data_IF_908930804647
#
_entry.id   IF_908930804647
#
_cell.length_a   1.000
_cell.length_b   1.000
_cell.length_c   1.000
_cell.angle_alpha   90.00
_cell.angle_beta   90.00
_cell.angle_gamma   90.00
#
_symmetry.space_group_name_H-M   'P 1'
#
loop_
_entity.id
_entity.type
_entity.pdbx_description
1 polymer ?
#
# COMPACT_ATOMS: atom_id res chain seq x y z
N UNK A 1 10.28 21.78 7.65
CA UNK A 1 8.82 20.85 6.83
C UNK A 1 9.80 21.05 5.54
N UNK A 2 9.73 19.55 4.72
CA UNK A 2 10.61 19.35 3.21
C UNK A 2 10.02 20.53 2.01
N UNK A 3 10.83 20.69 1.79
CA UNK A 3 10.29 21.74 0.08
C UNK A 3 9.24 20.76 -0.46
N UNK A 4 8.55 20.70 -1.12
CA UNK A 4 7.17 20.24 -1.55
C UNK A 4 7.92 19.61 -3.13
N UNK A 5 8.26 18.54 -2.96
CA UNK A 5 8.07 17.54 -3.93
C UNK A 5 9.84 16.98 -4.27
N UNK A 6 10.48 17.31 -2.60
CA UNK A 6 11.86 17.03 -2.91
C UNK A 6 12.18 15.50 -2.47
N UNK A 7 11.25 14.71 -2.41
CA UNK A 7 11.40 13.47 -2.13
C UNK A 7 10.20 12.59 -2.41
N UNK A 8 10.12 11.44 -3.38
CA UNK A 8 9.36 10.66 -4.07
C UNK A 8 8.68 9.30 -3.10
N UNK A 9 7.33 8.88 -3.00
CA UNK A 9 7.70 8.13 -2.77
C UNK A 9 6.59 6.80 -3.51
N UNK A 10 6.91 5.82 -3.77
CA UNK A 10 5.90 5.12 -4.62
C UNK A 10 5.12 4.27 -3.48
N UNK A 11 4.06 4.54 -4.03
CA UNK A 11 3.13 3.35 -2.82
C UNK A 11 1.64 2.41 -4.00
N UNK A 12 1.23 1.69 -3.63
CA UNK A 12 0.26 0.93 -4.45
C UNK A 12 -0.67 0.95 -3.65
N UNK A 13 -1.83 0.60 -3.86
CA UNK A 13 -3.43 0.95 -3.21
C UNK A 13 -3.37 -0.55 -2.71
N UNK A 14 -4.21 -0.58 -1.85
CA UNK A 14 -4.58 -2.33 -1.47
C UNK A 14 -5.60 -3.06 -1.94
N UNK A 15 -6.20 -2.52 -3.64
CA UNK A 15 -7.48 -3.04 -3.87
C UNK A 15 -7.75 -4.74 -3.72
N UNK A 16 -6.84 -5.39 -3.85
CA UNK A 16 -6.73 -6.87 -3.60
C UNK A 16 -5.49 -7.53 -2.63
N UNK A 17 -5.38 -6.58 -2.10
CA UNK A 17 -5.06 -6.83 -0.86
C UNK A 17 -5.26 -8.37 0.03
N UNK A 18 -4.71 -9.14 0.36
CA UNK A 18 -4.89 -10.62 1.20
C UNK A 18 -4.18 -11.60 1.51
N UNK A 19 -4.41 -11.72 2.46
CA UNK A 19 -3.06 -13.10 3.46
C UNK A 19 -3.81 -14.67 2.56
N UNK A 20 -3.17 -14.29 1.42
CA UNK A 20 -3.62 -15.94 0.79
C UNK A 20 -3.00 -17.22 0.70
N UNK A 21 -1.68 -16.98 1.64
CA UNK A 21 -0.15 -17.61 1.36
C UNK A 21 0.47 -17.00 2.89
N UNK A 22 1.14 -17.95 3.08
CA UNK A 22 2.76 -17.54 4.70
C UNK A 22 3.27 -17.63 3.81
N UNK A 23 4.70 -16.94 3.44
CA UNK A 23 6.21 -16.60 3.63
C UNK A 23 6.87 -16.23 5.13
N UNK A 24 6.30 -15.57 6.22
CA UNK A 24 6.75 -15.24 7.24
C UNK A 24 5.68 -15.48 8.35
N UNK A 25 6.50 -15.30 9.46
CA UNK A 25 5.18 -15.70 10.49
C UNK A 25 4.48 -15.27 11.15
N UNK A 26 4.07 -13.20 10.68
CA UNK A 26 3.02 -12.83 10.53
C UNK A 26 1.82 -12.90 10.10
N UNK A 27 2.11 -13.96 9.12
CA UNK A 27 0.67 -14.39 7.82
C UNK A 27 -0.25 -15.32 8.58
N UNK A 28 -1.21 -15.24 9.25
CA UNK A 28 -2.29 -15.88 10.12
C UNK A 28 -3.53 -16.03 8.33
N UNK A 29 -3.47 -17.15 7.61
CA UNK A 29 -4.60 -17.17 6.64
C UNK A 29 -5.79 -17.03 7.38
N UNK A 30 -5.68 -17.89 8.24
CA UNK A 30 -7.43 -17.99 9.42
C UNK A 30 -7.91 -16.58 9.63
N UNK A 31 -7.04 -15.63 9.67
CA UNK A 31 -7.79 -14.42 9.76
C UNK A 31 -7.86 -13.46 8.71
N UNK A 32 -8.94 -13.46 8.33
CA UNK A 32 -9.10 -12.70 7.27
C UNK A 32 -8.60 -11.00 7.32
N UNK A 33 -8.24 -10.37 6.05
CA UNK A 33 -8.36 -9.60 6.44
C UNK A 33 -9.66 -7.87 5.53
N UNK A 34 -9.73 -7.52 6.66
CA UNK A 34 -10.52 -6.07 6.55
C UNK A 34 -10.38 -5.27 5.49
N UNK A 35 -10.63 -5.56 4.16
CA UNK A 35 -10.49 -5.04 3.26
C UNK A 35 -10.82 -3.18 3.74
N UNK A 36 -11.64 -2.70 4.15
CA UNK A 36 -12.54 -1.63 4.46
C UNK A 36 -11.44 -1.07 4.89
N UNK A 37 -10.93 -1.50 6.42
CA UNK A 37 -9.76 -1.05 7.09
C UNK A 37 -8.79 -0.76 6.85
N UNK A 38 -8.00 -1.94 5.68
CA UNK A 38 -6.57 -1.68 5.53
C UNK A 38 -6.92 -0.49 4.16
N UNK A 39 -7.74 -0.32 3.51
CA UNK A 39 -8.04 0.93 2.88
C UNK A 39 -8.07 2.37 3.45
N UNK A 40 -8.63 2.04 4.41
CA UNK A 40 -8.65 3.44 5.56
C UNK A 40 -7.08 3.67 6.13
N UNK A 41 -6.67 2.72 6.87
CA UNK A 41 -4.83 3.09 6.94
C UNK A 41 -4.02 3.16 5.85
N UNK A 42 -4.59 2.56 4.31
CA UNK A 42 -3.44 3.03 3.68
C UNK A 42 -3.96 4.48 3.15
N UNK A 43 -4.89 5.04 3.08
CA UNK A 43 -5.33 7.02 3.17
C UNK A 43 -4.30 7.31 3.57
N UNK A 44 -4.51 6.87 5.45
CA UNK A 44 -4.24 7.72 6.43
C UNK A 44 -2.87 7.80 6.06
N UNK A 45 -2.05 6.58 6.05
CA UNK A 45 -0.62 6.52 5.67
C UNK A 45 -0.18 7.41 4.49
N UNK A 46 -0.67 7.37 3.16
CA UNK A 46 -0.59 8.17 1.87
C UNK A 46 -0.69 9.97 2.12
N UNK A 47 -1.93 9.85 3.09
CA UNK A 47 -2.32 12.04 3.86
C UNK A 47 -1.19 11.98 4.33
N UNK A 48 -0.55 11.34 5.60
CA UNK A 48 0.69 11.58 6.23
C UNK A 48 1.92 12.20 6.37
N UNK A 49 2.28 11.14 4.76
CA UNK A 49 3.30 11.55 3.65
C UNK A 49 3.33 12.58 3.00
N UNK A 50 2.11 13.27 2.07
CA UNK A 50 1.99 13.97 1.76
C UNK A 50 2.01 15.40 2.48
N UNK A 51 1.84 15.22 4.01
CA UNK A 51 1.62 16.58 4.92
C UNK A 51 3.02 16.66 5.19
N UNK A 52 3.80 15.87 5.33
CA UNK A 52 5.41 15.54 5.83
C UNK A 52 5.70 16.56 4.29
N UNK A 53 5.54 16.46 3.31
CA UNK A 53 6.01 17.19 2.04
C UNK A 53 6.46 16.64 1.38
N UNK A 54 6.49 15.12 1.10
CA UNK A 54 6.85 14.34 0.22
C UNK A 54 5.31 14.19 -0.98
N UNK A 55 6.05 13.59 -2.34
CA UNK A 55 4.92 13.55 -3.59
C UNK A 55 4.86 11.64 -3.45
N UNK A 56 3.25 11.95 -3.24
CA UNK A 56 3.33 10.23 -3.15
C UNK A 56 2.63 9.94 -4.11
N UNK A 57 3.35 9.03 -5.03
CA UNK A 57 3.28 8.21 -6.81
C UNK A 57 1.99 6.85 -6.36
N UNK A 58 1.46 7.08 -6.69
CA UNK A 58 0.41 5.49 -6.93
C UNK A 58 -0.03 4.74 -8.11
N UNK A 59 0.74 3.49 -7.78
CA UNK A 59 0.95 2.43 -8.90
C UNK A 59 -0.42 2.05 -8.71
N UNK A 60 -1.32 2.00 -10.31
CA UNK A 60 -2.72 1.03 -10.06
C UNK A 60 -2.48 -0.58 -9.67
N UNK A 61 -3.38 -1.27 -8.59
CA UNK A 61 -2.59 -2.67 -8.45
C UNK A 61 -3.15 -3.22 -9.83
N UNK A 62 -2.41 -4.44 -10.16
CA UNK A 62 -2.64 -5.79 -10.87
C UNK A 62 -3.51 -6.88 -9.98
N UNK A 63 -4.62 -7.42 -10.42
CA UNK A 63 -5.35 -8.17 -9.68
C UNK A 63 -4.57 -10.39 -9.91
N UNK A 64 -3.31 -9.40 -11.40
CA UNK A 64 -2.69 -10.71 -11.88
C UNK A 64 -1.02 -10.37 -11.58
N UNK A 65 -0.42 -11.09 -11.13
CA UNK A 65 1.34 -11.01 -11.60
C UNK A 65 1.69 -11.12 -12.97
N UNK A 66 1.65 -9.83 -13.41
CA UNK A 66 1.78 -9.52 -14.91
C UNK A 66 3.81 -9.57 -14.54
N UNK A 67 4.48 -11.04 -14.97
CA UNK A 67 5.44 -11.08 -15.64
C UNK A 67 5.69 -10.66 -16.79
N UNK A 68 6.54 -9.69 -17.37
CA UNK A 68 6.61 -9.60 -18.74
C UNK A 68 7.99 -10.25 -18.73
N UNK A 69 7.71 -11.02 -20.22
CA UNK A 69 8.70 -12.17 -20.48
C UNK A 69 9.92 -10.87 -21.10
#
# INVERSE_FOLDING_TARGET
MLEKGACRILMCRPTYFKVSYAINPWMEMKNPVDTKKAMEQWNTLKNTIEQCGATVEVMEPTEVIRVKM
#
